data_IF_963960906933
#
_entry.id   IF_963960906933
#
_cell.length_a   1.000
_cell.length_b   1.000
_cell.length_c   1.000
_cell.angle_alpha   90.00
_cell.angle_beta   90.00
_cell.angle_gamma   90.00
#
_symmetry.space_group_name_H-M   'P 1'
#
loop_
_entity.id
_entity.type
_entity.pdbx_description
1 polymer ?
#
# COMPACT_ATOMS: atom_id res chain seq x y z
N UNK A 1 -19.28 -23.00 -55.99
CA UNK A 1 -19.33 -21.81 -54.77
C UNK A 1 -17.59 -21.61 -54.16
N UNK A 2 -17.53 -20.50 -54.86
CA UNK A 2 -15.58 -19.58 -54.20
C UNK A 2 -16.26 -19.59 -52.97
N UNK A 3 -15.44 -20.10 -52.12
CA UNK A 3 -14.94 -20.09 -50.84
C UNK A 3 -14.38 -19.32 -50.68
N UNK A 4 -14.65 -18.07 -50.65
CA UNK A 4 -13.58 -16.81 -50.19
C UNK A 4 -12.69 -16.91 -49.35
N UNK A 5 -11.45 -17.22 -49.85
CA UNK A 5 -10.60 -17.26 -48.79
C UNK A 5 -10.51 -15.84 -47.48
N UNK A 6 -10.19 -16.17 -46.16
CA UNK A 6 -10.77 -15.15 -44.97
C UNK A 6 -9.09 -14.48 -45.57
N UNK A 7 -9.63 -13.23 -45.50
CA UNK A 7 -8.15 -12.44 -45.26
C UNK A 7 -7.41 -12.38 -44.31
N UNK A 8 -5.94 -12.36 -44.28
CA UNK A 8 -5.01 -12.57 -43.14
C UNK A 8 -4.59 -11.13 -42.50
N UNK A 9 -4.38 -10.78 -41.43
CA UNK A 9 -4.39 -9.39 -41.02
C UNK A 9 -2.71 -9.58 -41.03
N UNK A 10 -1.73 -8.70 -41.10
CA UNK A 10 -0.42 -8.53 -40.71
C UNK A 10 -0.06 -7.60 -39.68
N UNK A 11 -0.51 -8.10 -38.45
CA UNK A 11 -0.30 -7.33 -37.21
C UNK A 11 1.31 -7.28 -37.43
N UNK A 12 1.98 -5.97 -36.76
CA UNK A 12 3.14 -6.18 -36.28
C UNK A 12 3.45 -6.47 -34.97
N UNK A 13 4.67 -7.04 -34.29
CA UNK A 13 4.96 -7.52 -33.47
C UNK A 13 6.26 -6.84 -32.75
N UNK A 14 6.46 -6.85 -31.50
CA UNK A 14 7.40 -6.30 -30.90
C UNK A 14 8.39 -7.09 -30.98
N UNK A 15 9.71 -6.95 -31.31
CA UNK A 15 10.73 -7.89 -31.53
C UNK A 15 10.75 -8.29 -29.58
N UNK A 16 11.21 -9.70 -29.50
CA UNK A 16 11.89 -9.79 -27.74
C UNK A 16 13.17 -10.15 -28.28
N UNK A 17 13.70 -9.16 -27.23
CA UNK A 17 15.47 -9.21 -27.30
C UNK A 17 16.01 -9.90 -25.58
N UNK A 18 14.71 -10.68 -24.56
CA UNK A 18 15.61 -11.49 -23.82
C UNK A 18 16.00 -10.27 -22.87
N UNK A 19 15.81 -8.93 -22.60
CA UNK A 19 16.58 -8.11 -21.45
C UNK A 19 15.40 -8.00 -20.47
N UNK A 20 15.93 -7.96 -18.82
CA UNK A 20 14.38 -7.48 -17.94
C UNK A 20 13.31 -7.03 -18.04
N UNK A 21 13.62 -5.67 -18.91
CA UNK A 21 12.45 -4.73 -19.22
C UNK A 21 11.57 -5.03 -20.45
N UNK A 22 11.89 -6.39 -21.60
CA UNK A 22 10.85 -6.74 -22.17
C UNK A 22 10.11 -7.76 -21.23
N UNK A 23 8.60 -7.51 -21.10
CA UNK A 23 7.48 -8.46 -20.35
C UNK A 23 7.06 -9.36 -21.11
N UNK A 24 8.11 -11.36 -21.12
CA UNK A 24 7.96 -12.51 -21.74
C UNK A 24 6.47 -12.66 -21.85
N UNK A 25 5.58 -12.50 -20.79
CA UNK A 25 4.12 -12.30 -20.81
C UNK A 25 3.55 -11.98 -21.62
N UNK A 26 3.55 -10.64 -21.91
CA UNK A 26 3.10 -9.59 -23.16
C UNK A 26 3.35 -10.40 -24.20
N UNK A 27 4.61 -10.10 -24.76
CA UNK A 27 4.85 -10.59 -25.86
C UNK A 27 4.34 -11.86 -26.01
N UNK A 28 4.00 -12.91 -25.13
CA UNK A 28 2.85 -13.93 -25.83
C UNK A 28 2.05 -13.84 -26.30
N UNK A 29 1.65 -12.83 -25.85
CA UNK A 29 -0.29 -12.25 -26.02
C UNK A 29 -0.32 -11.71 -27.28
N UNK A 30 0.93 -11.20 -27.61
CA UNK A 30 0.98 -10.51 -28.75
C UNK A 30 1.23 -11.72 -30.26
N UNK A 31 2.33 -12.35 -29.74
CA UNK A 31 2.35 -13.35 -30.62
C UNK A 31 1.21 -14.22 -30.99
N UNK A 32 0.56 -14.26 -29.75
CA UNK A 32 -0.71 -15.56 -30.26
C UNK A 32 -2.13 -15.01 -31.11
N UNK A 33 -1.75 -12.98 -30.87
CA UNK A 33 -3.22 -12.87 -31.28
C UNK A 33 -2.75 -12.54 -32.75
N UNK A 34 -1.12 -12.31 -32.92
CA UNK A 34 -0.57 -12.43 -34.56
C UNK A 34 -0.41 -13.34 -35.19
N UNK A 35 -0.82 -14.84 -34.35
CA UNK A 35 -0.44 -16.28 -35.32
C UNK A 35 -2.01 -16.63 -35.64
N UNK A 36 -3.24 -15.81 -34.79
CA UNK A 36 -4.38 -16.29 -34.94
C UNK A 36 -4.45 -15.22 -35.82
N UNK A 37 -4.69 -13.86 -36.06
CA UNK A 37 -4.83 -13.34 -36.88
C UNK A 37 -3.88 -13.80 -38.55
N UNK A 38 -3.27 -14.26 -38.48
CA UNK A 38 -2.55 -14.94 -39.56
C UNK A 38 -2.80 -15.90 -40.01
N UNK A 39 -3.77 -16.55 -39.21
CA UNK A 39 -4.26 -18.34 -39.27
C UNK A 39 -3.38 -19.33 -39.82
N UNK A 40 -2.05 -19.20 -38.91
CA UNK A 40 -1.15 -20.08 -39.22
C UNK A 40 -1.69 -21.16 -38.12
N UNK A 41 -1.63 -22.49 -38.88
CA UNK A 41 -2.54 -23.76 -38.27
C UNK A 41 -1.50 -24.31 -38.04
N UNK A 42 -0.53 -24.28 -38.68
CA UNK A 42 0.67 -25.71 -39.11
C UNK A 42 1.81 -25.14 -37.91
N UNK A 43 2.27 -26.50 -37.01
CA UNK A 43 2.72 -25.96 -35.88
C UNK A 43 4.15 -25.36 -36.28
N UNK A 44 5.60 -26.53 -36.88
CA UNK A 44 6.45 -25.40 -37.64
C UNK A 44 6.44 -24.13 -38.02
N UNK A 45 5.73 -23.55 -39.07
CA UNK A 45 5.03 -22.02 -39.06
C UNK A 45 4.76 -21.31 -38.20
N UNK A 46 4.03 -21.83 -37.06
CA UNK A 46 3.90 -20.85 -35.33
C UNK A 46 5.37 -20.91 -35.23
N UNK A 47 6.04 -21.94 -34.68
CA UNK A 47 7.31 -21.70 -34.25
C UNK A 47 8.38 -20.99 -35.77
N UNK A 48 8.12 -21.30 -36.23
CA UNK A 48 9.32 -20.14 -37.18
C UNK A 48 8.86 -18.82 -37.22
N UNK A 49 7.89 -18.39 -37.40
CA UNK A 49 7.05 -17.30 -37.03
C UNK A 49 7.86 -16.49 -35.67
N UNK A 50 7.48 -17.25 -34.78
CA UNK A 50 7.76 -17.14 -33.39
C UNK A 50 9.35 -16.36 -33.48
N UNK A 51 9.92 -17.44 -33.72
CA UNK A 51 11.56 -17.61 -34.13
C UNK A 51 11.88 -15.90 -34.39
N UNK A 52 10.90 -15.81 -35.60
CA UNK A 52 11.77 -14.65 -36.28
C UNK A 52 11.39 -13.12 -36.02
N UNK A 53 10.29 -12.90 -34.83
CA UNK A 53 10.09 -12.08 -34.21
C UNK A 53 11.28 -12.32 -32.96
N UNK A 54 11.95 -12.79 -32.62
CA UNK A 54 13.31 -12.60 -31.45
C UNK A 54 14.54 -11.93 -32.23
N UNK A 55 14.94 -11.24 -31.16
CA UNK A 55 15.88 -10.33 -31.37
C UNK A 55 16.87 -10.31 -29.97
N UNK A 56 18.13 -10.02 -30.33
CA UNK A 56 19.46 -9.43 -29.37
C UNK A 56 19.60 -11.09 -28.58
N UNK A 57 19.49 -10.71 -27.45
CA UNK A 57 20.32 -12.18 -26.91
C UNK A 57 19.02 -13.52 -26.98
N UNK A 58 17.73 -13.89 -26.84
CA UNK A 58 16.80 -14.29 -27.41
C UNK A 58 16.72 -15.14 -28.72
N UNK A 59 17.24 -14.38 -30.06
CA UNK A 59 17.51 -14.40 -30.60
C UNK A 59 18.82 -15.38 -31.14
N UNK A 60 20.00 -15.16 -30.26
CA UNK A 60 21.49 -15.79 -30.39
C UNK A 60 20.72 -17.43 -29.56
N UNK A 61 20.37 -17.10 -28.52
CA UNK A 61 19.39 -18.35 -27.39
C UNK A 61 18.99 -19.20 -28.59
N UNK A 62 17.80 -18.79 -29.04
CA UNK A 62 17.58 -19.90 -29.99
C UNK A 62 17.84 -20.42 -30.94
N UNK A 63 18.98 -19.68 -32.13
CA UNK A 63 19.56 -20.15 -33.25
C UNK A 63 21.08 -21.05 -32.79
N UNK A 64 21.45 -20.95 -31.30
CA UNK A 64 22.09 -21.67 -30.21
C UNK A 64 21.88 -23.37 -30.00
N UNK A 65 20.34 -23.26 -29.62
CA UNK A 65 19.60 -24.58 -29.59
C UNK A 65 19.41 -24.99 -30.96
N UNK A 66 18.75 -24.65 -32.17
CA UNK A 66 18.39 -25.11 -33.22
C UNK A 66 20.12 -25.71 -34.18
N UNK A 67 21.57 -25.09 -33.84
CA UNK A 67 22.15 -25.63 -34.01
C UNK A 67 22.85 -27.21 -33.78
N UNK A 68 22.44 -27.04 -32.29
CA UNK A 68 22.91 -28.75 -31.28
C UNK A 68 21.58 -29.42 -32.13
N UNK A 69 20.40 -28.61 -32.31
CA UNK A 69 19.18 -30.05 -32.23
C UNK A 69 18.07 -28.99 -33.13
N UNK A 70 17.97 -29.82 -34.78
CA UNK A 70 16.85 -28.62 -36.18
C UNK A 70 16.32 -28.90 -35.21
N UNK A 71 15.45 -30.40 -34.22
CA UNK A 71 14.26 -29.99 -33.53
C UNK A 71 13.78 -30.10 -32.21
N UNK A 72 14.64 -28.50 -31.82
CA UNK A 72 14.55 -28.36 -30.78
C UNK A 72 13.20 -27.59 -29.75
N UNK A 73 12.37 -27.70 -31.04
CA UNK A 73 11.32 -26.84 -31.00
C UNK A 73 9.94 -27.67 -31.50
N UNK A 74 9.67 -28.70 -31.16
CA UNK A 74 8.87 -29.44 -31.66
C UNK A 74 7.29 -29.11 -31.70
N UNK A 75 7.04 -27.84 -30.95
CA UNK A 75 5.68 -27.51 -31.26
C UNK A 75 5.70 -25.80 -30.33
N UNK A 76 4.82 -25.19 -30.82
CA UNK A 76 5.14 -24.00 -30.14
C UNK A 76 4.88 -23.78 -28.62
N UNK A 77 4.12 -24.72 -27.98
CA UNK A 77 3.87 -24.83 -26.81
C UNK A 77 5.61 -25.43 -25.68
N UNK A 78 6.68 -25.82 -26.14
CA UNK A 78 7.46 -26.26 -26.41
C UNK A 78 8.56 -25.47 -26.45
N UNK A 79 8.07 -24.46 -27.90
CA UNK A 79 9.59 -23.38 -27.83
C UNK A 79 8.76 -22.45 -26.38
N UNK A 80 7.16 -21.91 -26.27
CA UNK A 80 7.18 -20.99 -25.10
C UNK A 80 7.87 -21.26 -23.77
N UNK A 81 7.74 -22.61 -23.12
CA UNK A 81 7.91 -23.27 -22.12
C UNK A 81 9.20 -22.57 -22.06
N UNK A 82 10.07 -23.56 -22.82
CA UNK A 82 12.10 -23.50 -23.15
C UNK A 82 11.99 -21.77 -22.91
N UNK A 83 11.88 -21.03 -23.42
CA UNK A 83 11.68 -19.57 -23.26
C UNK A 83 11.46 -18.89 -21.75
N UNK A 84 10.27 -19.27 -21.93
CA UNK A 84 10.07 -19.15 -20.11
C UNK A 84 11.21 -20.06 -19.43
N UNK A 85 11.55 -20.61 -19.38
CA UNK A 85 12.76 -21.24 -18.41
C UNK A 85 14.03 -21.19 -18.28
N UNK A 86 14.18 -20.15 -19.94
CA UNK A 86 15.77 -19.42 -19.55
C UNK A 86 15.81 -17.96 -19.63
N UNK A 87 14.71 -17.10 -19.74
CA UNK A 87 14.41 -15.62 -19.57
C UNK A 87 13.93 -15.44 -18.34
N UNK A 88 12.94 -16.07 -18.11
CA UNK A 88 12.51 -15.76 -16.53
C UNK A 88 13.32 -15.98 -15.44
N UNK A 89 12.81 -15.56 -14.34
CA UNK A 89 14.22 -15.77 -13.35
C UNK A 89 13.32 -16.37 -12.59
N UNK A 90 14.55 -17.48 -11.82
CA UNK A 90 13.90 -18.61 -11.22
C UNK A 90 12.91 -18.73 -9.92
N UNK A 91 11.66 -19.07 -10.19
CA UNK A 91 10.55 -18.82 -9.29
C UNK A 91 10.11 -17.30 -9.20
N UNK A 92 10.08 -16.90 -10.06
CA UNK A 92 9.84 -15.41 -10.57
C UNK A 92 8.02 -15.39 -9.74
N UNK A 93 7.39 -16.46 -10.20
CA UNK A 93 6.06 -16.58 -9.93
C UNK A 93 5.62 -16.65 -8.10
N UNK A 94 6.42 -17.37 -8.05
CA UNK A 94 6.65 -17.37 -6.39
C UNK A 94 7.12 -15.74 -5.58
N UNK A 95 8.42 -15.76 -6.02
CA UNK A 95 8.73 -13.99 -5.29
C UNK A 95 7.83 -13.11 -5.76
N UNK A 96 6.22 -12.93 -6.82
CA UNK A 96 5.62 -12.45 -6.94
C UNK A 96 4.67 -12.26 -6.12
N UNK A 97 4.26 -13.34 -6.02
CA UNK A 97 3.02 -13.73 -4.67
C UNK A 97 3.33 -13.41 -3.19
N UNK A 98 4.68 -13.98 -3.07
CA UNK A 98 5.50 -13.44 -1.60
C UNK A 98 5.33 -11.68 -1.63
N UNK A 99 5.93 -11.19 -2.71
CA UNK A 99 5.47 -9.78 -2.92
C UNK A 99 4.61 -8.94 -2.41
N UNK A 100 3.07 -9.52 -3.13
CA UNK A 100 2.04 -9.38 -3.15
C UNK A 100 1.78 -8.99 -2.19
N UNK A 101 1.92 -10.40 -1.07
CA UNK A 101 1.44 -10.64 0.14
C UNK A 101 1.96 -9.62 1.07
N UNK A 102 3.42 -9.51 1.03
CA UNK A 102 4.33 -8.39 1.79
C UNK A 102 3.75 -6.84 1.52
N UNK A 103 3.01 -6.64 0.38
CA UNK A 103 2.87 -5.04 -0.76
C UNK A 103 2.42 -4.20 0.63
N UNK A 104 2.76 -3.48 0.86
CA UNK A 104 2.34 -2.26 1.58
C UNK A 104 2.14 -1.05 1.14
N UNK A 105 1.00 -0.10 1.04
CA UNK A 105 1.38 1.34 0.27
C UNK A 105 2.28 1.98 1.03
N UNK A 106 2.32 2.01 1.83
CA UNK A 106 3.30 2.88 3.10
C UNK A 106 3.57 4.35 2.51
N UNK A 107 4.35 4.84 1.86
CA UNK A 107 4.25 6.17 1.20
C UNK A 107 3.90 6.52 -0.06
N UNK A 108 3.75 5.42 -0.29
CA UNK A 108 3.32 5.49 -2.27
C UNK A 108 1.63 5.86 -2.09
N UNK A 109 1.41 6.98 -3.24
CA UNK A 109 -0.12 6.80 -3.37
C UNK A 109 -0.71 5.97 -3.61
N UNK A 110 -2.36 5.92 -3.77
CA UNK A 110 -3.22 5.09 -3.70
C UNK A 110 -2.77 4.52 -5.66
N UNK A 111 -2.71 5.09 -6.11
CA UNK A 111 -2.65 4.98 -8.05
C UNK A 111 -1.75 4.46 -7.55
N UNK A 112 -0.01 4.77 -7.28
CA UNK A 112 1.46 3.95 -7.42
C UNK A 112 1.43 2.64 -6.51
N UNK A 113 0.77 2.28 -5.57
CA UNK A 113 0.46 1.44 -5.01
C UNK A 113 -0.51 0.17 -5.65
N UNK A 114 -1.56 1.08 -6.77
CA UNK A 114 -2.74 0.27 -7.09
C UNK A 114 -2.14 -0.58 -8.87
N UNK A 115 -1.12 0.37 -8.96
CA UNK A 115 -0.38 -0.18 -10.37
C UNK A 115 0.77 -0.99 -9.97
N UNK A 116 1.30 -1.09 -8.82
CA UNK A 116 1.90 -2.46 -8.29
C UNK A 116 1.17 -3.79 -7.53
N UNK A 117 -0.02 -3.84 -7.45
CA UNK A 117 -1.01 -4.76 -7.50
C UNK A 117 -1.32 -5.05 -8.49
N UNK A 118 -1.76 -4.42 -9.44
CA UNK A 118 -1.89 -5.43 -10.87
C UNK A 118 -0.75 -5.71 -12.12
N UNK A 119 0.33 -4.55 -11.57
CA UNK A 119 1.53 -5.81 -11.81
C UNK A 119 2.24 -7.10 -11.02
N UNK A 120 2.13 -6.92 -10.11
CA UNK A 120 2.19 -8.48 -9.48
C UNK A 120 1.03 -9.46 -9.70
N UNK A 121 -0.26 -8.96 -10.18
CA UNK A 121 -0.77 -9.97 -10.25
C UNK A 121 -0.74 -10.22 -11.69
N UNK A 122 -0.09 -9.21 -12.69
CA UNK A 122 -0.39 -9.87 -13.98
C UNK A 122 1.18 -10.56 -13.98
N UNK A 123 2.12 -10.92 -13.09
CA UNK A 123 3.51 -11.79 -13.18
C UNK A 123 2.56 -12.72 -12.60
N UNK A 124 1.52 -13.46 -11.83
CA UNK A 124 0.81 -14.55 -11.30
C UNK A 124 0.31 -15.56 -12.75
N UNK A 125 0.82 -15.85 -13.77
CA UNK A 125 0.03 -16.34 -14.65
C UNK A 125 -0.16 -17.66 -14.81
N UNK A 126 0.41 -18.78 -14.06
CA UNK A 126 -0.03 -19.86 -13.98
C UNK A 126 -0.72 -20.68 -13.20
N UNK A 127 -1.23 -20.06 -11.47
CA UNK A 127 -2.43 -20.54 -11.47
C UNK A 127 -2.73 -18.65 -10.48
N UNK A 128 -4.36 -18.12 -10.78
CA UNK A 128 -4.33 -16.74 -10.82
C UNK A 128 -4.90 -16.81 -9.26
N UNK A 129 -4.96 -15.43 -8.41
CA UNK A 129 -5.19 -15.26 -6.80
C UNK A 129 -7.02 -15.12 -7.00
N UNK A 130 -7.60 -15.86 -6.63
CA UNK A 130 -8.91 -15.43 -6.14
C UNK A 130 -9.12 -13.83 -5.91
N UNK A 131 -10.47 -13.53 -7.01
CA UNK A 131 -10.83 -11.49 -6.36
C UNK A 131 -10.96 -11.51 -5.10
N UNK A 132 -11.50 -12.12 -4.69
CA UNK A 132 -12.19 -11.72 -2.83
C UNK A 132 -10.55 -11.96 -2.15
N UNK A 133 -9.88 -12.76 -2.50
CA UNK A 133 -8.27 -12.93 -1.94
C UNK A 133 -7.36 -11.45 -2.14
N UNK A 134 -7.66 -11.41 -3.60
CA UNK A 134 -6.91 -10.16 -4.43
C UNK A 134 -7.42 -8.93 -3.48
N UNK A 135 -8.65 -8.78 -3.05
CA UNK A 135 -9.59 -7.84 -2.50
C UNK A 135 -8.82 -7.24 -1.18
N UNK A 136 -8.95 -8.36 -0.37
CA UNK A 136 -8.22 -8.76 0.89
C UNK A 136 -7.21 -8.11 1.48
N UNK A 137 -6.05 -8.96 -0.01
CA UNK A 137 -4.90 -8.41 0.46
C UNK A 137 -5.07 -7.14 -0.37
N UNK A 138 -5.25 -6.14 -1.35
CA UNK A 138 -5.48 -4.76 -1.59
C UNK A 138 -5.64 -4.03 -0.35
N UNK A 139 -6.60 -4.44 0.43
CA UNK A 139 -7.24 -3.82 2.09
C UNK A 139 -6.82 -3.53 2.80
N UNK A 140 -6.31 -5.22 3.16
CA UNK A 140 -5.03 -4.99 3.99
C UNK A 140 -3.89 -4.33 3.57
N UNK A 141 -3.09 -4.07 2.61
CA UNK A 141 -1.95 -3.21 2.24
C UNK A 141 -1.90 -1.89 2.24
N UNK A 142 -3.55 -0.87 1.97
CA UNK A 142 -3.53 0.41 2.55
C UNK A 142 -3.13 0.84 3.73
N UNK A 143 -2.56 1.82 3.32
CA UNK A 143 -2.13 3.03 4.81
C UNK A 143 -3.70 2.69 5.37
N UNK A 144 -3.47 3.24 6.70
CA UNK A 144 -4.62 3.36 7.72
C UNK A 144 -4.75 4.62 7.47
N UNK A 145 -6.53 5.33 7.60
CA UNK A 145 -6.87 6.37 6.48
C UNK A 145 -8.27 6.02 6.44
N UNK A 146 -8.44 7.37 5.64
CA UNK A 146 -10.33 7.48 5.23
C UNK A 146 -10.59 6.72 4.66
N UNK A 147 -9.56 6.45 3.29
CA UNK A 147 -9.97 5.47 1.95
C UNK A 147 -10.02 4.10 2.37
N UNK A 148 -9.26 3.73 3.34
CA UNK A 148 -8.90 2.37 3.89
C UNK A 148 -10.77 2.17 4.60
N UNK A 149 -10.82 2.69 5.58
CA UNK A 149 -12.64 3.02 6.57
C UNK A 149 -13.37 2.89 5.33
N UNK A 150 -13.52 3.95 4.16
CA UNK A 150 -14.42 3.75 3.35
C UNK A 150 -14.07 2.47 2.61
N UNK A 151 -13.63 1.84 1.81
CA UNK A 151 -13.57 0.51 1.56
C UNK A 151 -14.04 -0.69 2.43
N UNK A 152 -13.75 -0.81 3.56
CA UNK A 152 -13.97 -1.56 4.38
C UNK A 152 -15.70 -1.60 5.03
N UNK A 153 -16.70 -0.48 4.61
CA UNK A 153 -17.47 -0.81 4.66
C UNK A 153 -18.71 -1.03 3.53
N UNK A 154 -18.07 -1.46 2.28
CA UNK A 154 -18.63 -2.07 1.07
C UNK A 154 -18.11 -3.71 1.01
N UNK A 155 -19.24 -4.08 0.56
CA UNK A 155 -19.01 -5.53 -0.16
C UNK A 155 -18.18 -5.36 -1.82
N UNK A 156 -16.83 -5.58 -1.58
CA UNK A 156 -16.09 -5.57 -3.00
C UNK A 156 -15.98 -6.94 -3.60
N UNK A 157 -16.18 -7.29 -4.58
CA UNK A 157 -16.22 -8.74 -5.66
C UNK A 157 -15.30 -8.69 -6.22
N UNK A 158 -14.52 -7.48 -6.81
CA UNK A 158 -13.09 -7.59 -7.40
C UNK A 158 -11.85 -6.48 -7.24
N UNK A 159 -10.61 -6.78 -7.51
CA UNK A 159 -9.95 -5.50 -7.47
C UNK A 159 -9.73 -4.70 -7.89
N UNK A 160 -10.54 -4.61 -9.46
CA UNK A 160 -10.68 -3.77 -9.92
C UNK A 160 -11.72 -2.30 -9.59
N UNK A 161 -12.89 -3.08 -8.98
CA UNK A 161 -13.97 -2.43 -8.32
C UNK A 161 -13.06 -1.53 -7.02
N UNK A 162 -12.39 -2.26 -6.37
CA UNK A 162 -11.79 -2.04 -4.92
C UNK A 162 -10.94 -0.95 -5.09
N UNK A 163 -10.00 -1.16 -6.26
CA UNK A 163 -9.22 0.20 -6.97
C UNK A 163 -9.82 1.49 -7.47
N UNK A 164 -10.64 0.99 -8.07
CA UNK A 164 -11.70 2.67 -8.56
C UNK A 164 -12.17 3.21 -7.32
N UNK A 165 -12.63 2.59 -6.35
CA UNK A 165 -13.61 3.21 -5.16
C UNK A 165 -12.18 3.87 -4.44
N UNK A 166 -10.94 3.13 -4.49
CA UNK A 166 -9.99 4.13 -3.39
C UNK A 166 -9.46 4.70 -4.09
N UNK A 167 -9.27 4.88 -5.18
CA UNK A 167 -8.49 6.05 -6.07
C UNK A 167 -9.76 7.33 -6.05
N UNK A 168 -11.00 6.69 -6.30
CA UNK A 168 -12.19 8.11 -5.94
C UNK A 168 -11.86 8.94 -4.96
N UNK A 169 -12.01 7.91 -3.68
CA UNK A 169 -12.17 8.54 -2.34
C UNK A 169 -10.81 9.76 -2.25
N UNK A 170 -9.88 9.15 -3.04
CA UNK A 170 -8.21 9.61 -2.44
C UNK A 170 -8.11 10.96 -3.41
N UNK A 171 -8.93 10.83 -4.71
CA UNK A 171 -9.30 12.17 -4.94
C UNK A 171 -10.39 12.93 -4.08
N UNK A 172 -11.22 12.60 -3.50
CA UNK A 172 -12.36 13.61 -3.03
C UNK A 172 -11.78 14.04 -1.86
N UNK A 173 -10.88 13.55 -1.26
CA UNK A 173 -10.26 13.80 0.22
C UNK A 173 -9.32 14.72 0.05
N UNK A 174 -8.45 14.92 -1.34
CA UNK A 174 -7.36 15.69 -1.82
C UNK A 174 -8.29 16.74 -2.27
N UNK A 175 -9.41 16.57 -2.67
CA UNK A 175 -10.08 18.22 -3.22
C UNK A 175 -10.82 18.58 -1.77
N UNK A 176 -11.26 17.96 -1.10
CA UNK A 176 -11.75 18.55 0.45
C UNK A 176 -10.79 19.47 1.52
N UNK A 177 -9.34 18.89 1.21
CA UNK A 177 -8.27 19.35 1.87
C UNK A 177 -7.96 21.05 1.35
N UNK A 178 -7.97 20.82 -0.04
CA UNK A 178 -7.79 21.96 -1.11
C UNK A 178 -8.90 22.68 -0.63
N UNK A 179 -10.57 22.64 -0.53
CA UNK A 179 -11.22 23.44 -0.64
C UNK A 179 -11.16 24.14 0.89
N UNK A 180 -10.62 23.44 1.62
CA UNK A 180 -10.73 23.62 3.60
C UNK A 180 -9.51 24.49 3.24
N UNK A 181 -8.64 24.82 2.58
CA UNK A 181 -7.47 25.23 2.95
C UNK A 181 -7.87 26.70 2.31
N UNK A 182 -8.94 26.77 1.45
CA UNK A 182 -9.33 28.80 1.20
C UNK A 182 -10.89 29.25 2.26
N UNK A 183 -10.94 28.30 3.08
CA UNK A 183 -11.81 28.33 4.36
C UNK A 183 -10.45 28.71 5.14
N UNK A 184 -9.78 28.97 5.61
CA UNK A 184 -9.18 29.79 6.89
C UNK A 184 -9.99 31.12 7.28
N UNK A 185 -11.34 30.85 7.83
CA UNK A 185 -11.81 31.75 8.52
C UNK A 185 -10.46 32.80 8.94
N UNK A 186 -10.81 34.43 8.78
CA UNK A 186 -9.78 35.30 9.15
C UNK A 186 -10.06 34.90 10.63
N UNK A 187 -8.95 34.32 11.38
CA UNK A 187 -8.96 34.58 13.02
C UNK A 187 -9.64 36.32 13.68
N UNK A 188 -11.24 35.63 13.79
CA UNK A 188 -11.58 36.96 14.89
C UNK A 188 -10.95 37.49 15.69
N UNK A 189 -10.70 38.95 15.24
CA UNK A 189 -10.03 39.63 16.48
C UNK A 189 -10.84 39.75 17.16
N UNK A 190 -10.93 39.58 18.54
CA UNK A 190 -11.60 39.65 19.69
C UNK A 190 -11.74 40.70 20.11
N UNK A 191 -13.26 41.97 19.21
CA UNK A 191 -13.76 42.78 19.54
C UNK A 191 -15.26 42.87 19.50
N UNK A 192 -15.80 42.45 20.55
CA UNK A 192 -17.05 42.02 21.16
C UNK A 192 -18.33 42.55 20.68
N UNK A 193 -18.49 41.82 18.84
CA UNK A 193 -19.36 41.96 17.98
C UNK A 193 -20.56 40.98 18.26
N UNK A 194 -21.39 41.68 18.19
CA UNK A 194 -22.53 40.38 18.38
C UNK A 194 -22.88 39.16 17.22
N UNK A 195 -22.46 37.74 17.46
CA UNK A 195 -22.28 36.84 17.14
C UNK A 195 -23.29 36.84 15.74
N UNK A 196 -23.17 36.35 14.44
CA UNK A 196 -24.34 35.95 13.21
C UNK A 196 -25.16 35.01 13.69
N UNK A 197 -26.59 35.44 13.59
CA UNK A 197 -27.85 34.36 14.21
C UNK A 197 -27.58 33.00 13.81
N UNK A 198 -27.94 31.93 14.02
CA UNK A 198 -28.50 30.89 14.00
C UNK A 198 -29.70 30.90 13.95
N UNK A 199 -30.34 30.79 12.99
CA UNK A 199 -31.97 30.27 12.87
C UNK A 199 -32.42 28.76 12.49
N UNK A 200 -32.75 28.22 13.29
CA UNK A 200 -34.14 27.89 13.43
C UNK A 200 -34.70 27.84 14.87
N UNK A 201 -35.68 28.54 15.23
CA UNK A 201 -36.88 28.68 16.85
C UNK A 201 -37.78 27.26 16.79
N UNK A 202 -37.64 26.96 18.38
CA UNK A 202 -38.93 26.64 18.86
C UNK A 202 -38.73 27.24 20.10
N UNK A 203 -39.68 28.25 19.95
CA UNK A 203 -40.26 29.41 21.79
C UNK A 203 -40.87 28.41 22.51
N UNK A 204 -40.55 28.22 23.68
CA UNK A 204 -41.75 27.78 24.49
C UNK A 204 -40.69 28.49 26.04
N UNK A 205 -41.46 29.90 26.53
CA UNK A 205 -41.92 30.08 27.82
C UNK A 205 -41.02 29.72 28.69
N UNK A 206 -39.94 30.45 29.92
CA UNK A 206 -40.41 30.95 30.80
C UNK A 206 -38.96 31.19 31.09
N UNK A 207 -38.93 32.54 31.69
CA UNK A 207 -38.75 33.81 32.29
C UNK A 207 -36.98 33.63 32.64
N UNK A 208 -37.04 35.16 32.63
CA UNK A 208 -35.72 35.93 33.73
C UNK A 208 -34.66 36.75 32.96
N UNK A 209 -34.29 37.39 32.33
CA UNK A 209 -33.86 39.13 32.48
C UNK A 209 -33.27 39.09 33.74
N UNK A 210 -32.01 39.37 33.65
CA UNK A 210 -31.03 40.27 34.17
C UNK A 210 -29.97 39.56 35.44
N UNK A 211 -28.79 38.91 34.95
CA UNK A 211 -28.12 38.73 36.04
C UNK A 211 -26.41 37.80 36.18
N UNK A 212 -25.79 38.28 35.00
CA UNK A 212 -24.25 37.61 34.63
C UNK A 212 -23.31 38.71 34.09
N UNK A 213 -23.33 39.46 34.81
CA UNK A 213 -21.90 39.82 34.87
C UNK A 213 -21.59 40.42 36.56
N UNK A 214 -21.02 39.43 36.92
CA UNK A 214 -20.88 39.56 38.79
C UNK A 214 -19.48 39.91 38.15
N UNK A 215 -19.40 41.41 38.34
CA UNK A 215 -18.06 42.12 37.91
C UNK A 215 -16.84 42.06 38.97
N UNK A 216 -16.01 40.38 38.64
CA UNK A 216 -15.36 39.90 39.51
C UNK A 216 -14.66 40.76 40.40
N UNK A 217 -14.71 40.26 41.80
CA UNK A 217 -13.76 41.15 42.69
C UNK A 217 -12.18 40.69 42.81
N UNK A 218 -11.12 42.10 43.04
CA UNK A 218 -10.26 41.73 42.23
C UNK A 218 -9.87 41.27 43.91
N UNK A 219 -8.73 40.03 43.42
CA UNK A 219 -8.09 38.83 44.57
C UNK A 219 -6.98 39.70 45.56
N UNK A 220 -6.84 40.99 45.24
CA UNK A 220 -5.97 41.69 46.00
C UNK A 220 -6.33 42.27 47.03
N UNK A 221 -7.59 43.26 46.70
CA UNK A 221 -8.50 44.25 47.60
C UNK A 221 -9.85 44.03 47.63
N UNK A 222 -10.54 42.99 47.20
CA UNK A 222 -11.78 42.44 47.11
C UNK A 222 -12.73 43.74 46.27
N UNK A 223 -12.04 44.42 45.89
CA UNK A 223 -13.14 45.31 45.28
C UNK A 223 -13.12 45.28 43.80
N UNK A 224 -14.43 45.66 43.32
CA UNK A 224 -14.76 45.24 41.67
C UNK A 224 -14.26 46.45 40.60
N UNK A 225 -14.35 45.57 39.86
CA UNK A 225 -14.14 47.21 38.63
C UNK A 225 -12.53 46.86 37.89
N UNK A 226 -11.40 46.17 38.82
CA UNK A 226 -10.54 46.21 37.86
C UNK A 226 -9.45 44.23 38.30
N UNK A 227 -8.40 43.83 37.31
CA UNK A 227 -8.00 43.08 37.71
C UNK A 227 -7.42 43.24 38.96
N UNK A 228 -6.46 41.97 39.16
CA UNK A 228 -5.60 41.95 40.46
C UNK A 228 -3.87 42.72 39.62
N UNK A 229 -4.08 42.35 38.08
CA UNK A 229 -2.91 43.16 37.67
C UNK A 229 -2.72 44.98 37.67
N UNK A 230 -3.93 44.77 37.58
CA UNK A 230 -4.40 46.54 37.66
C UNK A 230 -4.88 47.15 38.91
N UNK A 231 -4.45 46.60 40.18
CA UNK A 231 -4.80 47.14 41.46
C UNK A 231 -3.59 47.94 41.58
N UNK A 232 -4.02 48.88 42.06
CA UNK A 232 -3.35 49.98 42.73
C UNK A 232 -2.53 49.84 44.18
N UNK A 233 -3.16 49.15 44.69
CA UNK A 233 -2.89 48.57 46.23
C UNK A 233 -1.80 47.87 46.59
N UNK A 234 -0.98 48.34 47.62
CA UNK A 234 0.29 47.73 48.04
C UNK A 234 -0.16 46.09 47.68
N UNK A 235 1.19 45.80 47.50
CA UNK A 235 1.39 44.38 47.77
C UNK A 235 1.46 44.02 49.43
N UNK A 236 0.61 42.81 49.53
CA UNK A 236 0.38 42.32 51.02
C UNK A 236 1.76 41.72 51.30
N UNK A 237 3.04 41.60 51.93
CA UNK A 237 3.87 41.16 52.56
C UNK A 237 3.68 39.68 53.39
N UNK A 238 4.48 38.88 52.60
CA UNK A 238 3.84 37.31 53.29
C UNK A 238 4.58 37.24 55.00
N UNK A 239 4.06 37.11 56.04
CA UNK A 239 4.24 37.20 57.31
C UNK A 239 4.77 35.18 57.30
N UNK A 240 6.06 35.34 57.27
CA UNK A 240 6.91 33.75 57.61
C UNK A 240 6.32 32.83 59.20
N UNK A 241 5.81 31.92 58.60
CA UNK A 241 5.57 31.22 59.99
C UNK A 241 6.05 29.75 59.39
N UNK A 242 6.61 29.40 59.71
CA UNK A 242 7.93 27.28 59.53
C UNK A 242 6.43 27.27 60.86
N UNK A 243 6.33 25.75 60.21
CA UNK A 243 6.46 24.61 60.80
C UNK A 243 7.11 22.91 59.95
N UNK A 244 8.42 22.87 60.08
CA UNK A 244 9.07 21.74 60.25
C UNK A 244 8.07 20.43 60.32
N UNK A 245 7.98 19.75 59.67
CA UNK A 245 7.63 17.66 60.26
C UNK A 245 8.87 16.68 59.52
N UNK A 246 9.65 16.15 60.38
CA UNK A 246 10.53 15.17 59.49
C UNK A 246 10.45 14.19 60.74
N UNK A 247 11.01 12.99 60.34
CA UNK A 247 11.76 11.62 59.51
C UNK A 247 10.84 10.30 60.05
N UNK A 248 11.83 8.94 59.97
CA UNK A 248 12.04 8.43 58.96
C UNK A 248 11.66 7.11 59.27
N UNK A 249 11.75 5.84 57.83
CA UNK A 249 11.67 4.57 58.16
C UNK A 249 11.22 3.68 56.95
N UNK A 250 12.19 2.91 56.35
CA UNK A 250 13.23 1.33 56.92
C UNK A 250 13.50 1.28 55.65
N UNK A 251 15.23 0.47 56.04
CA UNK A 251 15.66 -0.49 55.23
C UNK A 251 14.73 -2.39 54.81
N UNK A 252 14.87 -2.46 53.50
CA UNK A 252 14.55 -3.78 53.33
C UNK A 252 14.72 -4.27 51.72
N UNK A 253 16.23 -5.39 51.94
CA UNK A 253 16.16 -6.48 51.15
C UNK A 253 16.05 -6.73 49.31
N UNK A 254 17.08 -6.70 48.51
CA UNK A 254 17.33 -7.99 48.23
C UNK A 254 16.41 -8.40 47.20
N UNK A 255 17.00 -9.30 45.91
CA UNK A 255 18.09 -9.50 45.26
C UNK A 255 18.24 -9.30 43.92
N UNK A 256 19.61 -9.43 43.52
CA UNK A 256 19.65 -10.05 42.03
C UNK A 256 20.23 -11.60 42.11
N UNK A 257 20.38 -12.10 40.53
CA UNK A 257 21.12 -13.13 40.51
C UNK A 257 21.47 -12.87 38.96
N UNK A 258 22.44 -12.62 38.43
CA UNK A 258 23.39 -12.94 37.44
C UNK A 258 24.18 -13.88 37.04
N UNK A 259 23.93 -14.60 35.39
CA UNK A 259 24.97 -15.03 34.71
C UNK A 259 25.56 -16.29 35.49
N UNK A 260 25.91 -17.34 34.49
CA UNK A 260 27.28 -18.16 34.46
C UNK A 260 26.70 -19.73 34.05
N UNK A 261 26.45 -20.09 32.54
CA UNK A 261 28.23 -20.64 32.13
C UNK A 261 28.53 -21.82 32.16
N UNK A 262 29.27 -22.43 31.10
CA UNK A 262 30.23 -23.67 30.82
C UNK A 262 29.70 -25.09 31.23
N UNK A 263 29.73 -26.19 30.25
CA UNK A 263 30.47 -26.71 29.67
C UNK A 263 30.51 -28.12 29.53
N UNK A 264 30.80 -29.39 29.38
CA UNK A 264 31.92 -29.82 28.12
C UNK A 264 30.96 -31.06 27.97
N UNK A 265 30.89 -31.31 26.65
CA UNK A 265 31.85 -32.36 25.76
C UNK A 265 31.99 -34.28 25.95
N UNK A 266 31.49 -34.78 25.89
CA UNK A 266 32.81 -35.70 24.79
C UNK A 266 31.64 -37.27 24.34
N UNK A 267 31.84 -37.68 22.82
CA UNK A 267 32.43 -38.60 22.35
C UNK A 267 31.35 -39.16 21.37
N UNK A 268 31.63 -39.34 19.90
CA UNK A 268 32.24 -40.50 19.11
C UNK A 268 31.93 -41.32 18.32
N UNK A 269 32.41 -41.58 17.11
CA UNK A 269 31.28 -41.66 15.92
C UNK A 269 31.12 -43.46 15.56
N UNK A 270 30.37 -44.21 14.56
CA UNK A 270 30.49 -45.61 14.10
C UNK A 270 29.95 -45.28 12.23
N UNK A 271 30.53 -45.98 11.67
CA UNK A 271 30.59 -45.94 10.19
C UNK A 271 30.26 -47.37 9.70
N UNK A 272 29.43 -47.88 8.34
CA UNK A 272 29.15 -48.54 8.19
C UNK A 272 28.13 -49.31 7.78
N UNK A 273 27.72 -50.19 6.59
CA UNK A 273 28.21 -50.31 5.39
C UNK A 273 26.75 -50.92 4.65
N UNK A 274 27.47 -50.78 3.20
CA UNK A 274 26.60 -51.43 2.26
C UNK A 274 26.08 -52.79 1.96
N UNK A 275 25.29 -52.41 1.15
CA UNK A 275 24.54 -53.83 -0.07
C UNK A 275 23.68 -53.23 -0.49
N UNK A 276 23.67 -53.39 -2.06
CA UNK A 276 22.84 -54.05 -3.26
C UNK A 276 22.24 -52.39 -3.55
#
# INVERSE_FOLDING_TARGET
MHSRRPETLKIDISKFRGVEEDSLLRWFVELDDAIRARRIDDGDMQVAFAQSNLAGRAKTWALGLKLHDPYAFGSLEVFKSRLRQTFEPPRAEFRARTELLKLKQGKRDVHAYAQHIRHLTSCISSNPVDEHTLVSVFMQGLADGPVKTHLFRLELDSLEQAISIAEQEDFSLRQARASSTSYRQPRRYDNGGPEPMELCYVESEKARSTGYKKLQRCNRCQKTGHYAYECSAPRPVSRDTGRSDRPPMRKGQGRGSAVGAKTQQRDGPSKNGQDQ
#
